data_IF_526644867167
#
_entry.id   IF_526644867167
#
_cell.length_a   1.000
_cell.length_b   1.000
_cell.length_c   1.000
_cell.angle_alpha   90.00
_cell.angle_beta   90.00
_cell.angle_gamma   90.00
#
_symmetry.space_group_name_H-M   'P 1'
#
loop_
_entity.id
_entity.type
_entity.pdbx_description
1 polymer ?
#
# COMPACT_ATOMS: atom_id res chain seq x y z
N UNK A 1 1.10 8.34 0.19
CA UNK A 1 0.12 7.27 1.55
C UNK A 1 -1.22 7.22 0.78
N UNK A 2 -1.75 7.99 1.47
CA UNK A 2 -3.76 7.92 0.89
C UNK A 2 -3.90 7.74 -0.75
N UNK A 3 -2.98 8.28 -1.50
CA UNK A 3 -3.35 8.34 -3.66
C UNK A 3 -3.08 6.71 -3.32
N UNK A 4 -2.09 6.55 -2.81
CA UNK A 4 -1.86 4.68 -2.94
C UNK A 4 -3.34 4.39 -2.60
N UNK A 5 -3.84 4.18 -1.55
CA UNK A 5 -4.74 3.42 -1.25
C UNK A 5 -5.73 3.36 -2.24
N UNK A 6 -6.22 5.35 -2.42
CA UNK A 6 -7.41 5.37 -3.26
C UNK A 6 -6.87 4.97 -4.93
N UNK A 7 -5.68 4.80 -5.01
CA UNK A 7 -5.49 3.91 -6.53
C UNK A 7 -5.97 2.66 -6.37
N UNK A 8 -4.65 2.07 -5.66
CA UNK A 8 -5.66 0.11 -4.98
C UNK A 8 -6.92 0.49 -5.09
N UNK A 9 -7.98 0.79 -4.47
CA UNK A 9 -9.16 0.28 -4.13
C UNK A 9 -10.06 0.89 -5.55
N UNK A 10 -9.46 1.91 -6.71
CA UNK A 10 -10.27 2.23 -8.01
C UNK A 10 -9.97 0.96 -8.99
N UNK A 11 -8.50 0.44 -8.72
CA UNK A 11 -8.34 -0.80 -9.43
C UNK A 11 -8.65 -2.09 -9.25
N UNK A 12 -8.87 -2.43 -7.53
CA UNK A 12 -9.67 -3.45 -7.38
C UNK A 12 -10.74 -3.36 -7.24
N UNK A 13 -11.87 -1.71 -7.49
CA UNK A 13 -13.01 -2.17 -7.89
C UNK A 13 -13.44 -2.69 -9.18
N UNK A 14 -12.41 -1.68 -10.24
CA UNK A 14 -12.30 -2.02 -11.81
C UNK A 14 -12.19 -3.84 -12.16
N UNK A 15 -11.40 -4.31 -11.70
CA UNK A 15 -10.75 -5.61 -11.27
C UNK A 15 -12.13 -6.86 -11.09
N UNK A 16 -13.19 -6.30 -10.02
CA UNK A 16 -13.66 -6.96 -9.48
C UNK A 16 -12.58 -8.07 -8.04
N UNK A 17 -12.02 -7.58 -7.54
CA UNK A 17 -10.75 -8.29 -6.89
C UNK A 17 -11.07 -8.17 -5.23
N UNK A 18 -10.50 -9.30 -4.63
CA UNK A 18 -10.96 -8.93 -2.84
C UNK A 18 -9.90 -9.68 -2.80
N UNK A 19 -9.72 -9.47 -0.93
CA UNK A 19 -10.69 -8.85 -0.12
C UNK A 19 -10.90 -7.24 -0.61
N UNK A 20 -11.64 -6.94 0.43
CA UNK A 20 -12.06 -5.18 0.38
C UNK A 20 -12.40 -4.81 1.70
N UNK A 21 -12.36 -3.04 1.85
CA UNK A 21 -13.20 -3.08 3.01
C UNK A 21 -12.21 -2.21 3.92
N UNK A 22 -10.69 -2.27 4.09
CA UNK A 22 -9.53 -1.97 4.77
C UNK A 22 -8.51 -1.62 3.89
N UNK A 23 -7.76 -0.24 4.49
CA UNK A 23 -6.92 -0.07 3.53
C UNK A 23 -5.83 -1.43 3.12
N UNK A 24 -5.52 -2.17 3.70
CA UNK A 24 -4.47 -3.26 4.27
C UNK A 24 -5.44 -4.48 2.81
N UNK A 25 -6.19 -4.24 2.91
CA UNK A 25 -7.22 -5.17 1.90
C UNK A 25 -6.90 -4.81 0.96
N UNK A 26 -7.32 -3.65 0.48
CA UNK A 26 -7.00 -3.01 -1.10
C UNK A 26 -5.59 -3.18 -1.46
N UNK A 27 -4.61 -3.28 -0.44
CA UNK A 27 -3.71 -3.42 -1.27
C UNK A 27 -3.28 -4.62 -1.13
N UNK A 28 -3.50 -5.53 -0.27
CA UNK A 28 -3.93 -6.93 -0.36
C UNK A 28 -4.64 -7.92 -1.41
N UNK A 29 -5.46 -7.01 -2.09
CA UNK A 29 -6.53 -7.84 -3.19
C UNK A 29 -5.05 -7.69 -4.60
N UNK A 30 -4.91 -6.22 -4.55
CA UNK A 30 -3.57 -5.86 -5.77
C UNK A 30 -2.53 -7.22 -5.72
N UNK A 31 -1.93 -7.98 -4.79
CA UNK A 31 -1.23 -8.33 -4.63
C UNK A 31 -2.10 -10.06 -5.18
N UNK A 32 -2.89 -10.25 -4.57
CA UNK A 32 -3.27 -11.46 -5.01
C UNK A 32 -3.86 -11.62 -6.36
N UNK A 33 -4.07 -10.22 -6.75
CA UNK A 33 -4.34 -9.96 -8.55
C UNK A 33 -2.83 -10.43 -9.28
N UNK A 34 -1.82 -10.69 -8.62
CA UNK A 34 -0.86 -10.93 -9.12
C UNK A 34 -0.72 -8.69 -10.15
N UNK A 35 -0.98 -8.31 -9.27
CA UNK A 35 -0.48 -6.65 -9.82
C UNK A 35 0.75 -6.38 -9.13
N UNK A 36 0.60 -6.54 -8.07
CA UNK A 36 1.91 -6.27 -6.99
C UNK A 36 2.91 -7.31 -6.54
N UNK A 37 3.87 -7.14 -6.69
CA UNK A 37 4.61 -8.39 -6.03
C UNK A 37 4.77 -8.23 -4.81
N UNK A 38 5.32 -9.43 -3.93
CA UNK A 38 5.20 -9.36 -2.97
C UNK A 38 5.91 -8.65 -1.86
N UNK A 39 6.93 -8.62 -1.99
CA UNK A 39 7.91 -7.61 -1.42
C UNK A 39 7.38 -5.73 -1.63
N UNK A 40 6.49 -5.62 -2.65
CA UNK A 40 6.14 -4.36 -2.62
C UNK A 40 4.63 -3.80 -1.68
N UNK A 41 3.59 -5.18 -2.04
CA UNK A 41 2.80 -6.05 -1.16
C UNK A 41 2.91 -5.87 0.68
N UNK A 42 4.11 -6.26 0.93
CA UNK A 42 4.39 -6.37 2.58
C UNK A 42 4.60 -5.27 3.13
N UNK A 43 5.86 -4.57 2.21
CA UNK A 43 5.71 -2.66 2.59
C UNK A 43 4.61 -1.69 2.78
N UNK A 44 3.88 -1.93 1.66
CA UNK A 44 2.74 -0.90 1.44
C UNK A 44 1.76 -1.19 2.65
N UNK A 45 1.64 -2.70 2.97
CA UNK A 45 0.84 -3.31 4.20
C UNK A 45 1.51 -2.63 5.53
N UNK A 46 2.92 -2.49 5.80
CA UNK A 46 2.99 -1.77 6.94
C UNK A 46 3.04 -0.29 7.14
N UNK A 47 3.34 0.34 5.97
CA UNK A 47 3.42 1.22 6.06
C UNK A 47 1.70 1.94 6.06
N UNK A 48 0.92 1.20 5.76
CA UNK A 48 -0.24 1.50 6.23
C UNK A 48 -0.97 1.04 7.35
N UNK A 49 -0.52 -0.26 7.84
CA UNK A 49 -0.47 -0.11 9.34
C UNK A 49 0.46 1.21 10.59
N UNK A 50 1.61 1.54 10.11
CA UNK A 50 1.81 2.44 10.84
C UNK A 50 1.03 3.73 10.46
N UNK A 51 0.60 4.38 9.77
CA UNK A 51 -0.17 5.34 9.55
C UNK A 51 -1.42 5.42 10.00
N UNK A 52 -1.77 3.95 10.53
CA UNK A 52 -2.98 3.86 11.10
C UNK A 52 -2.70 3.98 12.76
N UNK A 53 -1.33 3.53 12.88
CA UNK A 53 -0.97 3.59 14.65
C UNK A 53 -0.51 5.08 14.49
N UNK A 54 -0.16 5.91 13.51
CA UNK A 54 0.17 7.57 14.16
C UNK A 54 -1.39 8.10 14.36
N UNK A 55 -2.56 7.81 13.46
CA UNK A 55 -3.83 8.22 13.69
C UNK A 55 -4.62 7.88 14.77
N UNK A 56 -4.12 7.17 15.26
CA UNK A 56 -5.06 6.50 16.15
C UNK A 56 -4.10 7.05 17.60
N UNK A 57 -2.82 6.88 18.12
CA UNK A 57 -2.09 7.45 18.55
C UNK A 57 -1.54 8.78 18.76
N UNK A 58 -2.22 9.95 18.43
CA UNK A 58 -1.73 10.89 18.63
C UNK A 58 -1.14 11.68 19.64
N UNK A 59 -2.06 11.14 20.42
CA UNK A 59 -1.51 11.60 22.08
C UNK A 59 0.01 10.92 22.85
N UNK A 60 0.55 9.70 22.21
CA UNK A 60 1.44 8.61 22.96
C UNK A 60 2.29 8.49 21.83
N UNK A 61 3.44 9.17 21.20
CA UNK A 61 3.75 8.71 20.07
C UNK A 61 5.25 8.39 20.03
N UNK A 62 5.15 7.00 20.41
CA UNK A 62 7.06 7.00 20.49
C UNK A 62 8.03 6.77 19.02
N UNK A 63 9.28 7.91 19.14
CA UNK A 63 9.40 8.30 18.42
C UNK A 63 10.81 7.50 17.45
N UNK A 64 11.30 6.17 18.53
CA UNK A 64 11.49 5.03 17.68
C UNK A 64 11.19 4.41 16.25
N UNK A 65 9.69 4.04 16.65
CA UNK A 65 9.25 3.50 15.59
C UNK A 65 8.76 4.64 14.40
N UNK A 66 8.46 5.67 14.65
CA UNK A 66 8.25 6.65 13.52
C UNK A 66 9.53 7.05 12.84
N UNK A 67 11.07 7.04 13.34
CA UNK A 67 11.97 6.78 13.29
C UNK A 67 12.64 5.86 11.87
N UNK A 68 11.99 4.49 12.88
CA UNK A 68 12.65 3.60 11.88
C UNK A 68 11.41 3.18 10.28
N UNK A 69 10.42 3.89 10.27
CA UNK A 69 9.51 3.61 9.39
C UNK A 69 10.03 4.89 8.59
N UNK A 70 10.24 6.22 8.82
CA UNK A 70 10.66 7.39 8.10
C UNK A 70 12.28 6.59 7.40
N UNK A 71 12.87 5.98 7.85
CA UNK A 71 14.15 5.14 7.75
C UNK A 71 13.66 4.40 6.72
N UNK A 72 12.66 3.35 6.83
CA UNK A 72 12.64 2.15 5.87
C UNK A 72 12.49 2.94 4.29
N UNK A 73 13.73 2.47 3.59
CA UNK A 73 13.41 3.37 2.22
C UNK A 73 11.87 2.68 1.73
N UNK A 74 11.71 4.09 1.09
CA UNK A 74 10.72 5.08 0.45
C UNK A 74 10.40 4.06 -1.34
N UNK A 75 11.51 2.99 -1.12
CA UNK A 75 11.77 2.77 -2.85
C UNK A 75 10.42 1.79 -3.17
N UNK A 76 9.69 1.66 -2.32
CA UNK A 76 8.78 0.74 -2.32
C UNK A 76 7.41 1.57 -3.04
N UNK A 77 7.77 2.51 -2.67
CA UNK A 77 6.72 3.62 -3.75
C UNK A 77 6.78 3.91 -5.36
N UNK A 78 7.97 4.00 -5.48
CA UNK A 78 8.57 4.34 -6.65
C UNK A 78 8.73 2.40 -7.96
N UNK A 79 9.04 1.49 -6.75
CA UNK A 79 8.48 -0.06 -7.15
C UNK A 79 6.65 -0.02 -7.55
N UNK A 80 5.66 0.55 -6.96
CA UNK A 80 4.73 0.18 -6.72
C UNK A 80 3.85 1.07 -7.95
N UNK A 81 4.57 2.27 -8.52
CA UNK A 81 4.36 3.00 -9.28
C UNK A 81 5.04 2.45 -10.64
N UNK A 82 5.94 1.59 -10.46
CA UNK A 82 6.29 1.32 -11.88
C UNK A 82 5.44 -0.08 -12.40
N UNK A 83 5.30 -1.00 -10.87
CA UNK A 83 4.42 -1.96 -11.14
C UNK A 83 2.87 -1.87 -11.82
N UNK A 84 2.24 -0.82 -11.05
CA UNK A 84 0.50 -0.69 -11.73
C UNK A 84 1.01 -0.05 -13.06
N UNK A 85 1.86 1.00 -13.48
CA UNK A 85 2.30 1.57 -14.91
C UNK A 85 2.43 0.82 -16.06
N UNK A 86 3.35 -0.61 -15.16
CA UNK A 86 3.97 -2.09 -16.37
C UNK A 86 2.43 -2.80 -16.42
N UNK A 87 1.76 -3.03 -15.21
CA UNK A 87 0.20 -3.04 -15.34
C UNK A 87 -0.91 -2.58 -16.05
N UNK A 88 -0.75 -1.40 -15.95
CA UNK A 88 -1.83 -0.74 -16.94
C UNK A 88 -1.45 -0.87 -18.84
N UNK A 89 -0.09 -0.49 -19.27
CA UNK A 89 0.39 -0.98 -20.22
C UNK A 89 -0.15 -2.22 -20.62
N UNK A 90 0.06 -3.29 -20.27
CA UNK A 90 -0.01 -4.71 -20.25
C UNK A 90 -2.39 -5.21 -20.54
N UNK A 91 -2.58 -4.08 -20.60
CA UNK A 91 -4.43 -4.11 -20.54
C UNK A 91 -4.71 -3.08 -21.96
N UNK A 92 -3.69 -2.41 -22.46
CA UNK A 92 -4.24 -2.21 -23.82
C UNK A 92 -3.32 -2.67 -24.95
#
# INVERSE_FOLDING_TARGET
>A
MQSCIDLAQHIRASEGLSPSGTAKNEIESLGNGGILSSDVQEQMEEAVGFRNILAHRYGDVNHDVVYTVLHNDLHWFDQFQQEIAQWFQQRD
#
